data_IF_398474071692
#
_entry.id   IF_398474071692
#
_cell.length_a   1.000
_cell.length_b   1.000
_cell.length_c   1.000
_cell.angle_alpha   90.00
_cell.angle_beta   90.00
_cell.angle_gamma   90.00
#
_symmetry.space_group_name_H-M   'P 1'
#
loop_
_entity.id
_entity.type
_entity.pdbx_description
1 polymer ?
#
# COMPACT_ATOMS: atom_id res chain seq x y z
N UNK A 1 4.57 33.37 -14.44
CA UNK A 1 4.20 32.34 -13.23
C UNK A 1 5.37 31.32 -12.56
N UNK A 2 5.75 31.93 -11.44
CA UNK A 2 7.10 31.36 -10.21
C UNK A 2 6.60 29.98 -10.44
N UNK A 3 7.94 28.83 -9.95
CA UNK A 3 8.02 28.16 -9.94
C UNK A 3 7.34 27.67 -8.98
N UNK A 4 6.47 27.97 -7.72
CA UNK A 4 5.57 27.46 -6.71
C UNK A 4 3.84 27.79 -7.26
N UNK A 5 3.90 28.92 -7.77
CA UNK A 5 2.57 29.12 -8.85
C UNK A 5 2.16 28.29 -9.19
N UNK A 6 3.65 27.32 -10.68
CA UNK A 6 3.68 26.48 -11.21
C UNK A 6 2.95 25.17 -10.70
N UNK A 7 4.13 24.57 -9.35
CA UNK A 7 3.47 23.53 -8.57
C UNK A 7 2.30 23.38 -7.80
N UNK A 8 1.72 24.89 -7.49
CA UNK A 8 0.04 24.38 -6.68
C UNK A 8 -0.60 24.30 -7.81
N UNK A 9 -0.62 24.67 -9.46
CA UNK A 9 -1.70 24.78 -10.23
C UNK A 9 -1.43 23.49 -10.80
N UNK A 10 -0.23 22.52 -11.01
CA UNK A 10 0.04 21.01 -11.07
C UNK A 10 -0.54 20.06 -10.53
N UNK A 11 -0.40 20.40 -8.85
CA UNK A 11 -0.79 19.54 -8.44
C UNK A 11 -2.47 19.89 -7.72
N UNK A 12 -2.67 20.42 -7.89
CA UNK A 12 -4.41 21.04 -8.40
C UNK A 12 -5.35 19.34 -8.56
N UNK A 13 -6.25 19.09 -7.58
CA UNK A 13 -6.45 17.82 -7.95
C UNK A 13 -6.54 16.41 -7.55
N UNK A 14 -4.89 16.52 -7.27
CA UNK A 14 -3.76 15.63 -6.61
C UNK A 14 -4.40 15.49 -5.35
N UNK A 15 -5.35 14.07 -4.92
CA UNK A 15 -5.42 13.80 -3.55
C UNK A 15 -4.34 13.95 -2.29
N UNK A 16 -4.13 14.21 -1.41
CA UNK A 16 -3.34 14.35 -0.35
C UNK A 16 -2.34 15.09 -0.73
N UNK A 17 -2.27 15.69 -1.80
CA UNK A 17 -1.11 16.55 -2.12
C UNK A 17 -0.72 17.43 -0.98
N UNK A 18 -1.26 18.05 -0.47
CA UNK A 18 -1.00 18.93 0.81
C UNK A 18 0.03 18.02 2.01
N UNK A 19 0.43 17.16 1.92
CA UNK A 19 1.59 16.10 2.71
C UNK A 19 3.01 16.09 1.81
N UNK A 20 2.76 16.45 0.36
CA UNK A 20 4.34 16.67 -0.26
C UNK A 20 4.75 18.28 0.23
N UNK A 21 5.93 18.16 0.71
CA UNK A 21 6.35 19.68 0.58
C UNK A 21 6.46 20.46 -0.60
N UNK A 22 6.73 21.94 -0.40
CA UNK A 22 6.62 23.15 -1.99
C UNK A 22 8.13 22.62 -2.40
N UNK A 23 8.90 21.98 -1.50
CA UNK A 23 10.03 21.82 -2.35
C UNK A 23 10.04 20.80 -3.60
N UNK A 24 9.69 19.50 -2.81
CA UNK A 24 9.22 18.26 -3.49
C UNK A 24 8.25 18.35 -4.61
N UNK A 25 7.20 18.99 -4.39
CA UNK A 25 6.50 19.72 -5.59
C UNK A 25 7.10 20.54 -6.63
N UNK A 26 7.96 21.09 -6.43
CA UNK A 26 8.91 21.90 -7.42
C UNK A 26 9.53 21.32 -8.43
N UNK A 27 10.62 20.15 -7.53
CA UNK A 27 11.19 19.27 -8.25
C UNK A 27 10.33 18.24 -8.90
N UNK A 28 9.36 17.71 -8.43
CA UNK A 28 8.93 16.80 -9.55
C UNK A 28 8.72 17.53 -10.59
N UNK A 29 7.69 18.67 -10.74
CA UNK A 29 7.62 19.65 -11.36
C UNK A 29 8.96 20.39 -12.49
N UNK A 30 9.74 20.24 -12.52
CA UNK A 30 10.67 20.63 -12.45
C UNK A 30 11.32 19.37 -13.73
N UNK A 31 11.45 17.90 -13.17
CA UNK A 31 11.69 17.05 -13.84
C UNK A 31 10.54 16.32 -15.22
N UNK A 32 9.23 16.64 -14.75
CA UNK A 32 8.27 16.83 -15.81
C UNK A 32 8.23 17.78 -16.81
N UNK A 33 8.44 18.84 -16.49
CA UNK A 33 9.15 19.81 -17.45
C UNK A 33 10.20 19.82 -18.84
N UNK A 34 11.41 19.00 -18.02
CA UNK A 34 12.17 18.58 -18.55
C UNK A 34 12.22 17.25 -19.59
N UNK A 35 10.73 16.44 -18.92
CA UNK A 35 10.29 15.34 -20.09
C UNK A 35 9.70 15.81 -20.84
N UNK A 36 8.74 16.48 -20.37
CA UNK A 36 7.51 17.07 -21.93
C UNK A 36 8.17 17.70 -23.05
N UNK A 37 9.28 18.42 -23.19
CA UNK A 37 9.86 18.91 -23.83
C UNK A 37 10.29 18.24 -25.48
N UNK A 38 11.47 16.94 -24.94
CA UNK A 38 11.82 16.36 -25.79
C UNK A 38 10.71 15.85 -26.58
N UNK A 39 9.88 14.70 -26.04
CA UNK A 39 8.13 14.62 -26.23
C UNK A 39 7.41 14.89 -27.28
N UNK A 40 7.47 16.75 -26.48
CA UNK A 40 6.68 17.44 -27.48
C UNK A 40 6.95 17.22 -28.71
N UNK A 41 9.19 17.75 -29.01
CA UNK A 41 9.69 17.90 -29.81
C UNK A 41 9.84 16.77 -31.00
N UNK A 42 9.87 15.53 -30.31
CA UNK A 42 9.82 14.02 -30.93
C UNK A 42 8.76 14.02 -31.84
N UNK A 43 7.57 14.08 -31.24
CA UNK A 43 6.06 14.01 -31.72
C UNK A 43 5.96 15.16 -33.13
N UNK A 44 6.33 16.45 -32.86
CA UNK A 44 6.11 17.12 -33.49
C UNK A 44 6.61 16.65 -34.97
N UNK A 45 8.20 16.19 -34.72
CA UNK A 45 9.01 15.88 -35.77
C UNK A 45 8.73 14.49 -37.02
N UNK A 46 8.04 14.12 -36.00
CA UNK A 46 7.33 12.45 -35.96
C UNK A 46 5.88 12.24 -37.19
N UNK A 47 5.18 14.34 -36.85
CA UNK A 47 3.84 14.66 -37.50
C UNK A 47 4.32 15.29 -38.82
N UNK A 48 5.11 15.96 -39.19
CA UNK A 48 5.91 16.29 -39.78
C UNK A 48 6.13 15.87 -41.01
N UNK A 49 7.27 14.55 -40.58
CA UNK A 49 7.56 13.58 -41.26
C UNK A 49 6.71 12.49 -42.03
N UNK A 50 5.43 12.10 -41.18
CA UNK A 50 4.38 11.71 -41.35
C UNK A 50 3.42 12.30 -42.58
N UNK A 51 2.94 13.66 -42.11
CA UNK A 51 2.99 14.49 -43.35
C UNK A 51 3.75 14.69 -44.42
N UNK A 52 4.76 14.42 -44.68
CA UNK A 52 5.53 14.71 -45.82
C UNK A 52 5.25 13.31 -46.73
N UNK A 53 5.44 12.16 -45.96
CA UNK A 53 5.48 11.11 -46.64
C UNK A 53 4.22 10.34 -47.00
N UNK A 54 2.84 10.54 -46.10
CA UNK A 54 1.42 10.90 -46.96
C UNK A 54 1.11 11.21 -47.67
N UNK A 55 1.53 12.84 -47.65
CA UNK A 55 1.50 13.63 -49.09
C UNK A 55 2.17 13.51 -50.18
N UNK A 56 3.81 12.53 -50.30
CA UNK A 56 3.99 13.05 -51.22
C UNK A 56 4.56 14.31 -51.33
N UNK A 57 4.78 15.31 -50.32
CA UNK A 57 5.29 16.62 -50.18
C UNK A 57 4.70 17.73 -50.40
N UNK A 58 3.26 16.96 -51.40
CA UNK A 58 2.10 18.26 -52.01
C UNK A 58 1.63 19.11 -50.78
N UNK A 59 1.45 19.00 -49.79
CA UNK A 59 0.74 19.10 -48.64
C UNK A 59 1.97 20.83 -48.59
N UNK A 60 3.23 20.41 -48.24
CA UNK A 60 4.10 21.72 -48.04
C UNK A 60 3.85 22.36 -49.22
N UNK A 61 3.85 22.12 -50.37
CA UNK A 61 3.86 22.78 -52.03
C UNK A 61 2.51 23.47 -51.71
N UNK A 62 1.50 23.27 -50.94
CA UNK A 62 0.20 23.97 -51.06
C UNK A 62 0.37 24.71 -49.93
N UNK A 63 0.83 24.74 -48.79
CA UNK A 63 1.41 25.48 -47.89
C UNK A 63 2.06 26.71 -47.99
N UNK A 64 3.42 26.16 -48.91
CA UNK A 64 3.89 27.28 -49.70
C UNK A 64 3.31 28.31 -50.57
N UNK A 65 2.55 27.61 -51.18
CA UNK A 65 2.16 28.55 -52.22
C UNK A 65 0.62 29.54 -51.46
N UNK A 66 0.15 28.80 -50.89
CA UNK A 66 -0.68 30.19 -50.29
C UNK A 66 -0.24 30.72 -49.03
N UNK A 67 0.54 30.61 -48.78
CA UNK A 67 1.63 31.67 -47.89
C UNK A 67 2.49 32.59 -48.75
N UNK A 68 2.71 32.39 -49.85
CA UNK A 68 2.98 32.94 -51.01
C UNK A 68 1.94 33.79 -51.66
N UNK A 69 0.52 33.49 -51.87
CA UNK A 69 -0.60 34.08 -52.47
C UNK A 69 -0.97 35.25 -51.33
N UNK A 70 -1.16 35.12 -50.24
CA UNK A 70 -1.29 36.00 -49.06
C UNK A 70 -0.35 36.97 -48.82
N UNK A 71 0.65 37.36 -49.33
CA UNK A 71 1.31 37.83 -49.12
C UNK A 71 1.63 39.07 -49.97
N UNK A 72 1.10 38.93 -51.27
CA UNK A 72 0.97 39.57 -52.73
C UNK A 72 -0.05 40.27 -52.82
N UNK A 73 -1.14 40.20 -52.21
CA UNK A 73 -2.40 40.85 -52.56
C UNK A 73 -3.44 41.60 -51.77
N UNK A 74 -4.45 42.42 -52.14
CA UNK A 74 -5.29 43.06 -50.99
C UNK A 74 -6.09 42.11 -50.40
N UNK A 75 -6.01 42.12 -49.40
CA UNK A 75 -6.71 41.23 -48.28
C UNK A 75 -8.13 41.10 -48.27
N UNK A 76 -9.13 40.39 -48.71
CA UNK A 76 -10.26 40.70 -48.65
C UNK A 76 -10.70 39.96 -47.48
N UNK A 77 -12.10 39.82 -47.17
CA UNK A 77 -12.71 39.52 -45.73
C UNK A 77 -12.66 38.12 -46.03
N UNK A 78 -12.61 37.33 -47.56
CA UNK A 78 -12.85 35.72 -47.42
C UNK A 78 -11.60 34.93 -47.44
N UNK A 79 -10.51 36.39 -47.36
CA UNK A 79 -9.03 35.31 -47.89
C UNK A 79 -8.97 35.04 -46.21
N UNK A 80 -8.90 35.81 -45.30
CA UNK A 80 -9.47 35.58 -43.83
C UNK A 80 -9.53 34.50 -43.19
N UNK A 81 -11.15 34.06 -43.46
CA UNK A 81 -11.34 32.89 -43.15
C UNK A 81 -10.84 31.52 -43.89
N UNK A 82 -10.66 31.64 -45.48
CA UNK A 82 -9.64 30.41 -45.85
C UNK A 82 -8.21 30.28 -45.41
N UNK A 83 -7.76 31.34 -45.01
CA UNK A 83 -6.78 31.23 -44.53
C UNK A 83 -6.82 30.36 -42.93
N UNK A 84 -7.41 30.77 -42.08
CA UNK A 84 -7.84 30.27 -41.02
C UNK A 84 -8.35 28.87 -40.76
N UNK A 85 -9.03 28.83 -41.95
CA UNK A 85 -9.68 26.99 -41.60
C UNK A 85 -7.80 26.47 -42.32
N UNK A 86 -7.37 26.32 -43.33
CA UNK A 86 -6.62 26.15 -43.88
C UNK A 86 -4.86 25.68 -42.99
N UNK A 87 -4.63 27.40 -42.41
CA UNK A 87 -3.52 27.08 -41.11
C UNK A 87 -4.46 26.30 -39.88
N UNK A 88 -5.97 26.24 -39.29
CA UNK A 88 -6.67 25.22 -38.33
C UNK A 88 -6.39 23.83 -38.57
N UNK A 89 -6.57 23.54 -40.07
CA UNK A 89 -6.66 22.04 -40.25
C UNK A 89 -4.70 21.42 -40.44
N UNK A 90 -3.73 22.77 -40.46
CA UNK A 90 -1.88 22.18 -40.84
C UNK A 90 -1.80 22.40 -39.31
N UNK A 91 -2.44 23.15 -38.35
CA UNK A 91 -2.08 23.11 -36.87
C UNK A 91 -2.56 22.09 -35.73
N UNK A 92 -3.38 22.38 -35.71
CA UNK A 92 -4.05 20.89 -35.22
C UNK A 92 -3.38 19.44 -35.06
N UNK A 93 -3.07 18.92 -36.20
CA UNK A 93 -2.57 17.55 -36.22
C UNK A 93 -0.57 17.54 -36.18
N UNK A 94 -0.41 18.92 -36.29
CA UNK A 94 1.08 18.91 -36.31
C UNK A 94 1.30 19.47 -34.92
N UNK A 95 0.84 20.57 -34.99
CA UNK A 95 1.19 21.12 -33.44
C UNK A 95 0.41 20.98 -32.28
N UNK A 96 -0.76 20.84 -32.19
CA UNK A 96 -1.82 20.81 -31.31
C UNK A 96 -1.81 19.47 -30.24
N UNK A 97 -2.00 18.47 -31.83
CA UNK A 97 -1.57 17.17 -31.10
C UNK A 97 -1.02 16.36 -30.45
N UNK A 98 0.55 16.69 -31.00
CA UNK A 98 1.57 16.89 -30.00
C UNK A 98 1.57 17.46 -28.82
N UNK A 99 1.06 18.60 -28.66
CA UNK A 99 1.27 19.14 -27.29
C UNK A 99 0.50 18.64 -26.29
N UNK A 100 -1.18 18.18 -26.61
CA UNK A 100 -1.97 17.77 -26.03
C UNK A 100 -1.44 16.05 -25.69
N UNK A 101 -0.80 15.03 -25.97
CA UNK A 101 -0.27 14.27 -25.53
C UNK A 101 1.35 14.59 -24.49
N UNK A 102 1.87 15.60 -25.45
CA UNK A 102 3.11 15.94 -24.38
C UNK A 102 2.38 16.23 -22.39
N UNK A 103 0.98 16.97 -22.90
CA UNK A 103 0.89 17.56 -21.55
C UNK A 103 0.07 16.44 -20.73
N UNK A 104 -0.65 15.37 -21.27
CA UNK A 104 -1.65 13.89 -20.99
C UNK A 104 -0.33 13.06 -20.41
N UNK A 105 0.95 13.04 -21.04
CA UNK A 105 2.40 12.71 -20.35
C UNK A 105 2.62 13.40 -18.93
N UNK A 106 3.10 14.85 -18.82
CA UNK A 106 3.03 15.37 -17.88
C UNK A 106 2.02 15.20 -16.87
N UNK A 107 1.04 14.81 -17.21
CA UNK A 107 -0.11 15.03 -16.02
C UNK A 107 -0.19 13.54 -15.16
N UNK A 108 0.32 13.07 -16.39
CA UNK A 108 0.54 11.08 -15.97
C UNK A 108 1.54 11.05 -14.86
N UNK A 109 2.93 11.55 -15.80
CA UNK A 109 4.03 11.88 -14.98
C UNK A 109 3.93 11.85 -13.31
N UNK A 110 3.30 13.75 -13.27
CA UNK A 110 2.99 14.35 -12.21
C UNK A 110 2.38 13.34 -10.69
N UNK A 111 1.21 12.22 -11.28
CA UNK A 111 0.65 11.93 -10.59
C UNK A 111 1.30 10.83 -10.15
N UNK A 112 2.05 10.14 -11.02
CA UNK A 112 2.81 8.86 -10.53
C UNK A 112 3.61 9.10 -9.31
N UNK A 113 4.29 9.70 -9.57
CA UNK A 113 5.89 10.76 -8.52
C UNK A 113 4.95 11.42 -7.49
N UNK A 114 3.98 11.41 -7.45
CA UNK A 114 3.11 11.87 -5.93
C UNK A 114 2.33 11.29 -5.33
N UNK A 115 1.89 10.04 -6.14
CA UNK A 115 1.83 8.97 -5.58
C UNK A 115 2.50 8.59 -4.66
N UNK A 116 3.71 8.00 -5.27
CA UNK A 116 5.02 7.43 -4.84
C UNK A 116 5.27 8.14 -3.32
N UNK A 117 5.87 9.44 -3.50
CA UNK A 117 5.97 10.00 -2.68
C UNK A 117 4.74 10.44 -1.29
N UNK A 118 3.93 10.47 -1.69
CA UNK A 118 2.37 10.08 -0.70
C UNK A 118 3.05 8.63 0.19
N UNK A 119 3.06 8.04 -0.49
CA UNK A 119 2.80 6.10 0.00
C UNK A 119 3.93 6.20 0.89
N UNK A 120 5.51 6.84 0.88
CA UNK A 120 6.69 6.89 1.37
C UNK A 120 6.24 8.02 2.22
N UNK A 121 5.90 8.89 2.68
CA UNK A 121 5.55 9.45 3.79
C UNK A 121 4.76 8.80 5.13
N UNK A 122 3.07 8.66 4.35
CA UNK A 122 2.19 7.61 4.25
C UNK A 122 3.04 6.33 5.74
N UNK A 123 4.16 5.66 5.08
CA UNK A 123 4.72 4.52 5.76
C UNK A 123 5.75 4.48 6.80
N UNK A 124 6.09 5.75 6.77
CA UNK A 124 7.41 6.69 7.64
C UNK A 124 6.37 7.32 8.85
N UNK A 125 5.31 7.73 8.49
CA UNK A 125 4.47 8.26 9.79
C UNK A 125 3.63 7.09 10.22
N UNK A 126 3.64 5.76 9.91
CA UNK A 126 3.06 4.69 10.43
C UNK A 126 4.13 4.43 10.97
N UNK A 127 5.19 4.11 10.36
CA UNK A 127 6.61 3.60 11.26
C UNK A 127 7.05 4.30 12.38
N UNK A 128 6.93 5.77 12.41
CA UNK A 128 6.78 6.61 13.48
C UNK A 128 5.88 6.71 14.91
N UNK A 129 4.86 6.42 14.36
CA UNK A 129 3.76 6.22 15.41
C UNK A 129 3.81 4.76 15.94
N UNK A 130 4.58 3.79 15.27
CA UNK A 130 4.94 2.86 15.46
C UNK A 130 6.17 2.41 16.82
N UNK A 131 6.88 3.08 16.52
CA UNK A 131 8.30 3.74 17.46
C UNK A 131 7.60 4.36 18.79
N UNK A 132 7.01 5.34 18.49
CA UNK A 132 6.22 5.99 19.81
C UNK A 132 5.47 4.73 20.57
N UNK A 133 4.63 4.35 19.73
CA UNK A 133 3.76 3.08 20.58
C UNK A 133 4.70 2.10 21.32
N UNK A 134 5.85 1.67 21.13
CA UNK A 134 6.56 0.55 21.26
C UNK A 134 7.62 1.31 22.07
N UNK A 135 7.81 2.39 22.50
CA UNK A 135 8.57 3.11 23.43
C UNK A 135 7.57 3.56 24.62
N UNK A 136 6.20 3.48 24.66
CA UNK A 136 5.66 3.86 25.86
C UNK A 136 5.20 2.51 26.45
N UNK A 137 4.68 1.51 25.35
CA UNK A 137 4.59 0.62 25.78
C UNK A 137 5.81 -0.43 26.73
N UNK A 138 7.19 -0.30 26.10
CA UNK A 138 8.48 -0.57 27.22
C UNK A 138 8.30 0.05 28.50
N UNK A 139 7.49 1.02 28.73
CA UNK A 139 7.59 1.42 30.36
C UNK A 139 6.39 0.88 30.85
N UNK A 140 5.38 0.19 30.16
CA UNK A 140 4.42 -0.54 30.61
C UNK A 140 4.64 -1.91 31.00
N UNK A 141 5.33 -2.39 30.11
CA UNK A 141 5.90 -3.66 30.10
C UNK A 141 5.26 -4.66 29.50
N UNK A 142 5.42 -6.46 29.92
CA UNK A 142 4.48 -6.64 28.29
C UNK A 142 3.61 -8.06 29.57
N UNK A 143 2.86 -8.63 28.69
CA UNK A 143 2.40 -9.63 29.41
C UNK A 143 2.91 -10.96 29.39
N UNK A 144 2.48 -11.42 30.30
CA UNK A 144 2.96 -12.74 31.47
C UNK A 144 2.06 -13.91 30.76
N UNK A 145 2.73 -14.95 30.45
CA UNK A 145 2.07 -15.81 29.87
C UNK A 145 2.67 -17.61 30.71
N UNK A 146 1.90 -18.18 31.43
CA UNK A 146 2.40 -19.59 31.94
C UNK A 146 2.13 -20.40 30.65
N UNK A 147 0.82 -20.45 30.16
CA UNK A 147 0.35 -21.47 29.39
C UNK A 147 0.89 -20.78 27.93
N UNK A 148 1.53 -21.54 27.06
CA UNK A 148 1.87 -20.97 25.57
C UNK A 148 0.64 -21.38 24.61
N UNK A 149 -0.52 -22.32 24.91
CA UNK A 149 -1.20 -22.17 23.57
C UNK A 149 -2.74 -21.15 23.99
N UNK A 150 -2.43 -21.08 25.72
CA UNK A 150 -3.00 -19.30 25.94
C UNK A 150 -2.43 -18.23 25.20
N UNK A 151 -1.24 -17.97 25.47
CA UNK A 151 -0.74 -17.27 24.42
C UNK A 151 -0.62 -17.12 23.16
N UNK A 152 -0.92 -18.28 22.03
CA UNK A 152 -1.33 -18.35 20.90
C UNK A 152 -3.03 -18.03 20.83
N UNK A 153 -3.54 -18.28 21.31
CA UNK A 153 -4.65 -17.83 21.23
C UNK A 153 -5.17 -15.93 21.23
N UNK A 154 -4.07 -15.76 22.12
CA UNK A 154 -4.23 -13.95 22.36
C UNK A 154 -3.12 -13.74 21.09
N UNK A 155 -2.32 -13.88 20.65
CA UNK A 155 -1.59 -13.85 19.75
C UNK A 155 -2.74 -13.70 18.25
N UNK A 156 -3.00 -14.55 17.74
CA UNK A 156 -4.70 -15.29 17.06
C UNK A 156 -4.96 -14.12 16.73
N UNK A 157 -5.93 -13.40 18.04
CA UNK A 157 -6.42 -12.65 17.73
C UNK A 157 -6.04 -10.61 17.80
N UNK A 158 -5.06 -10.98 18.22
CA UNK A 158 -4.22 -9.05 18.19
C UNK A 158 -3.46 -9.30 16.94
N UNK A 159 -2.66 -10.27 16.34
CA UNK A 159 -2.00 -10.53 15.14
C UNK A 159 -2.86 -10.63 13.79
N UNK A 160 -3.59 -11.33 14.17
CA UNK A 160 -4.48 -11.55 12.89
C UNK A 160 -5.60 -11.74 12.71
N UNK A 161 -6.46 -11.61 13.87
CA UNK A 161 -7.88 -10.57 13.68
C UNK A 161 -8.14 -9.63 13.70
N UNK A 162 -7.49 -9.16 14.98
CA UNK A 162 -7.87 -7.52 14.80
C UNK A 162 -6.72 -6.63 14.45
N UNK A 163 -5.42 -7.22 13.74
CA UNK A 163 -3.95 -6.81 13.36
C UNK A 163 -3.53 -5.62 14.14
N UNK A 164 -3.60 -5.35 15.80
CA UNK A 164 -3.19 -4.53 15.92
C UNK A 164 -1.84 -4.79 16.58
N UNK A 165 -1.18 -6.26 16.40
CA UNK A 165 0.13 -6.99 16.86
C UNK A 165 0.78 -6.65 15.62
N UNK A 166 2.06 -6.25 15.70
CA UNK A 166 2.61 -6.15 14.04
C UNK A 166 3.90 -5.81 14.63
N UNK A 167 5.11 -6.24 13.61
CA UNK A 167 4.50 -7.00 12.21
C UNK A 167 3.80 -8.51 12.36
N UNK A 168 2.77 -8.52 11.73
CA UNK A 168 2.30 -9.89 11.12
C UNK A 168 3.38 -11.06 10.57
N UNK A 169 3.37 -12.15 11.49
CA UNK A 169 4.37 -13.22 10.96
C UNK A 169 3.37 -13.94 9.77
N UNK A 170 4.35 -14.41 9.06
CA UNK A 170 4.19 -15.43 7.79
C UNK A 170 5.56 -16.42 7.49
N UNK A 171 5.01 -17.62 7.59
CA UNK A 171 6.23 -18.69 7.75
C UNK A 171 7.02 -18.74 6.52
N UNK A 172 5.84 -18.31 5.13
CA UNK A 172 6.53 -18.03 3.54
C UNK A 172 7.44 -17.45 3.56
N UNK A 173 7.07 -15.76 4.54
CA UNK A 173 8.29 -15.16 4.46
C UNK A 173 9.49 -15.33 5.42
N UNK A 174 8.92 -15.62 6.37
CA UNK A 174 10.18 -16.02 7.54
C UNK A 174 11.16 -16.52 7.07
N UNK A 175 10.45 -17.95 6.08
CA UNK A 175 11.66 -18.70 5.30
C UNK A 175 12.11 -18.70 4.49
N UNK A 176 12.11 -17.31 3.88
CA UNK A 176 13.29 -16.84 2.91
C UNK A 176 14.03 -16.32 3.11
N UNK A 177 14.03 -15.56 4.59
CA UNK A 177 15.08 -14.34 5.06
C UNK A 177 15.71 -15.14 6.51
N UNK A 178 15.34 -16.67 6.65
CA UNK A 178 15.95 -17.44 7.86
C UNK A 178 17.26 -18.30 7.60
N UNK A 179 18.19 -17.75 8.19
CA UNK A 179 19.54 -17.85 7.90
C UNK A 179 20.60 -19.37 8.26
N UNK A 180 19.52 -20.14 9.12
CA UNK A 180 19.69 -21.27 9.28
C UNK A 180 19.19 -22.49 8.39
N UNK A 181 19.09 -23.59 8.88
CA UNK A 181 18.73 -24.72 8.37
C UNK A 181 17.21 -24.93 7.34
N UNK A 182 16.59 -25.20 5.94
CA UNK A 182 15.97 -25.01 5.08
C UNK A 182 14.84 -25.30 5.84
N UNK A 183 13.87 -24.53 6.52
CA UNK A 183 12.69 -24.49 6.55
C UNK A 183 11.22 -24.96 6.08
N UNK A 184 11.01 -26.50 6.10
CA UNK A 184 9.82 -26.78 4.86
C UNK A 184 8.70 -26.33 5.29
N UNK A 185 7.94 -25.71 4.30
CA UNK A 185 6.76 -24.44 4.74
C UNK A 185 5.32 -26.00 4.37
N UNK A 186 5.60 -26.95 3.67
CA UNK A 186 4.94 -27.89 3.55
C UNK A 186 4.71 -29.11 4.79
N UNK A 187 5.26 -28.99 5.72
CA UNK A 187 5.63 -29.92 7.04
C UNK A 187 4.41 -30.02 7.81
N UNK A 188 3.75 -31.39 7.92
CA UNK A 188 2.82 -31.60 8.79
C UNK A 188 3.31 -31.69 10.04
N UNK A 189 4.83 -31.59 10.93
CA UNK A 189 5.03 -31.58 11.62
C UNK A 189 5.31 -29.95 12.40
N UNK A 190 5.78 -29.96 13.66
CA UNK A 190 6.44 -28.58 13.91
C UNK A 190 7.72 -27.91 13.55
N UNK A 191 7.86 -26.63 13.09
CA UNK A 191 8.43 -25.79 12.83
C UNK A 191 9.33 -24.89 13.74
N UNK A 192 10.02 -25.82 14.22
CA UNK A 192 10.56 -25.05 15.52
C UNK A 192 11.19 -23.67 15.46
N UNK A 193 11.96 -23.11 14.44
CA UNK A 193 11.99 -21.48 14.08
C UNK A 193 10.66 -20.97 14.54
N UNK A 194 9.90 -20.80 13.61
CA UNK A 194 8.77 -20.33 14.02
C UNK A 194 7.73 -20.44 15.32
N UNK A 195 8.25 -21.67 15.95
CA UNK A 195 7.63 -22.38 17.63
C UNK A 195 8.37 -21.07 18.23
N UNK A 196 9.97 -21.06 18.22
CA UNK A 196 10.78 -20.78 18.99
C UNK A 196 10.09 -18.78 18.59
N UNK A 197 9.86 -18.24 17.96
CA UNK A 197 9.11 -16.83 17.58
C UNK A 197 8.45 -16.52 18.64
N UNK A 198 7.17 -17.22 17.94
CA UNK A 198 6.15 -16.88 19.24
C UNK A 198 6.25 -16.91 20.52
N UNK A 199 7.14 -18.50 21.01
CA UNK A 199 7.34 -17.88 22.29
C UNK A 199 8.33 -17.41 23.13
N UNK A 200 8.79 -16.27 21.71
CA UNK A 200 9.73 -15.58 22.54
C UNK A 200 9.37 -14.13 21.82
N UNK A 201 8.15 -14.04 21.03
CA UNK A 201 7.18 -12.84 21.29
C UNK A 201 6.94 -11.96 22.56
N UNK A 202 7.20 -10.63 22.52
CA UNK A 202 7.01 -10.49 23.83
C UNK A 202 5.50 -9.38 23.39
N UNK A 203 4.18 -9.18 24.00
CA UNK A 203 3.17 -8.33 24.08
C UNK A 203 3.33 -7.51 24.92
N UNK A 204 3.05 -6.25 24.38
CA UNK A 204 2.51 -4.82 25.19
C UNK A 204 1.46 -5.16 25.95
N UNK A 205 1.62 -4.84 27.05
CA UNK A 205 1.03 -4.81 28.25
C UNK A 205 -0.76 -3.78 27.99
N UNK A 206 -0.65 -2.74 26.67
CA UNK A 206 -0.95 -1.56 26.50
C UNK A 206 -2.59 -2.26 25.59
N UNK A 207 -1.82 -3.45 24.81
CA UNK A 207 -2.78 -4.59 24.42
C UNK A 207 -3.49 -5.24 24.83
N UNK A 208 -3.49 -5.02 26.03
CA UNK A 208 -4.27 -6.38 26.80
C UNK A 208 -5.90 -5.68 26.50
N UNK A 209 -6.18 -4.66 26.44
CA UNK A 209 -7.46 -3.81 26.43
C UNK A 209 -8.29 -3.99 25.24
N UNK A 210 -7.56 -4.85 24.13
CA UNK A 210 -8.09 -4.91 22.31
C UNK A 210 -8.39 -6.21 22.66
N UNK A 211 -8.20 -7.25 23.46
CA UNK A 211 -8.51 -8.53 23.31
C UNK A 211 -9.93 -8.39 23.90
N UNK A 212 -11.07 -8.74 23.35
CA UNK A 212 -12.81 -8.60 23.41
C UNK A 212 -13.04 -10.67 24.04
N UNK A 213 -12.66 -11.27 22.66
CA UNK A 213 -12.87 -12.46 22.97
C UNK A 213 -11.88 -13.24 22.37
N UNK A 214 -11.80 -14.51 22.07
CA UNK A 214 -10.81 -15.26 21.91
C UNK A 214 -11.46 -16.40 21.20
N UNK A 215 -11.08 -17.36 19.86
CA UNK A 215 -11.34 -18.13 19.39
C UNK A 215 -10.40 -18.87 18.76
N UNK A 216 -10.70 -20.11 19.27
CA UNK A 216 -9.64 -21.77 19.47
C UNK A 216 -10.27 -22.18 18.05
N UNK A 217 -9.41 -22.53 16.74
CA UNK A 217 -10.01 -23.39 15.85
C UNK A 217 -8.92 -23.51 15.11
N UNK A 218 -9.12 -25.19 14.86
CA UNK A 218 -8.04 -25.55 13.80
C UNK A 218 -7.52 -24.81 12.68
N UNK A 219 -7.95 -24.05 12.26
CA UNK A 219 -7.69 -23.04 10.72
C UNK A 219 -7.08 -21.52 11.21
N UNK A 220 -6.96 -21.55 12.55
CA UNK A 220 -6.37 -20.55 13.08
C UNK A 220 -4.79 -19.96 12.39
N UNK A 221 -4.76 -18.92 11.67
CA UNK A 221 -3.50 -18.79 11.24
C UNK A 221 -2.33 -18.65 12.23
N UNK A 222 -2.03 -18.63 13.20
CA UNK A 222 -0.88 -18.77 14.35
C UNK A 222 -0.37 -20.39 14.09
N UNK A 223 -1.57 -20.85 14.26
CA UNK A 223 -1.40 -22.61 14.24
C UNK A 223 -1.11 -23.38 12.98
N UNK A 224 -1.24 -22.85 11.65
CA UNK A 224 -0.91 -22.84 10.51
C UNK A 224 0.71 -22.21 10.15
N UNK A 225 1.14 -21.31 10.95
CA UNK A 225 2.36 -21.14 10.90
C UNK A 225 3.59 -21.67 12.06
N UNK A 226 2.91 -22.58 12.61
CA UNK A 226 4.00 -23.38 13.79
C UNK A 226 4.14 -24.84 12.90
N UNK A 227 2.15 -25.26 12.22
CA UNK A 227 2.80 -26.78 11.50
C UNK A 227 1.53 -26.37 10.63
N UNK A 228 2.45 -26.46 8.81
CA UNK A 228 1.68 -25.77 7.85
C UNK A 228 0.90 -26.41 7.47
N UNK A 229 0.72 -28.16 7.65
CA UNK A 229 -0.24 -28.92 7.36
C UNK A 229 -0.94 -29.78 8.25
N UNK A 230 -1.23 -28.59 9.78
CA UNK A 230 -2.13 -29.46 10.81
C UNK A 230 -3.32 -29.76 10.12
N UNK A 231 -3.79 -30.99 10.97
CA UNK A 231 -5.10 -31.32 10.35
C UNK A 231 -6.13 -31.24 11.64
N UNK A 232 -5.82 -30.37 12.70
CA UNK A 232 -6.28 -30.34 13.92
C UNK A 232 -7.14 -31.46 14.47
N UNK A 233 -6.83 -32.98 14.52
CA UNK A 233 -6.50 -34.09 14.99
C UNK A 233 -6.52 -34.51 16.35
N UNK A 234 -4.92 -34.32 16.68
CA UNK A 234 -4.11 -33.89 17.70
C UNK A 234 -4.72 -32.76 18.61
N UNK A 235 -4.11 -33.01 19.81
CA UNK A 235 -4.33 -31.96 20.82
C UNK A 235 -3.30 -31.15 21.12
N UNK A 236 -3.02 -30.89 20.09
CA UNK A 236 -1.38 -30.32 20.60
C UNK A 236 -1.39 -28.53 20.73
N UNK A 237 -2.44 -28.09 20.31
CA UNK A 237 -3.02 -26.67 20.98
C UNK A 237 -3.78 -26.51 21.65
N UNK A 238 -4.12 -27.49 22.10
CA UNK A 238 -5.33 -27.21 23.17
C UNK A 238 -5.16 -26.64 24.46
N UNK A 239 -5.94 -26.14 24.99
CA UNK A 239 -5.61 -25.35 26.21
C UNK A 239 -6.29 -25.83 27.30
N UNK A 240 -5.19 -26.90 28.05
CA UNK A 240 -5.31 -27.70 28.95
C UNK A 240 -5.28 -27.15 30.23
N UNK A 241 -5.19 -26.08 30.58
CA UNK A 241 -4.57 -25.26 31.54
C UNK A 241 -4.42 -23.81 31.44
N UNK A 242 -4.89 -22.89 32.23
CA UNK A 242 -4.27 -21.79 32.09
C UNK A 242 -4.46 -20.77 33.48
N UNK A 243 -4.26 -19.71 33.91
CA UNK A 243 -4.15 -19.62 35.60
C UNK A 243 -5.43 -18.41 35.29
N UNK A 244 -6.11 -17.83 36.24
CA UNK A 244 -6.80 -16.77 36.76
C UNK A 244 -5.92 -15.35 36.94
N UNK A 245 -4.35 -15.60 36.82
CA UNK A 245 -3.77 -14.42 36.79
C UNK A 245 -3.55 -14.05 35.25
N UNK A 246 -3.17 -14.64 34.32
CA UNK A 246 -3.20 -14.82 33.09
C UNK A 246 -4.45 -14.14 32.39
N UNK A 247 -5.83 -14.66 32.73
CA UNK A 247 -7.02 -14.15 31.77
C UNK A 247 -7.54 -12.72 32.82
N UNK A 248 -6.63 -12.60 34.08
CA UNK A 248 -7.54 -11.37 34.32
C UNK A 248 -6.50 -9.93 34.30
N UNK A 249 -5.29 -10.31 33.26
CA UNK A 249 -4.40 -9.25 32.63
C UNK A 249 -5.38 -8.53 31.02
N UNK A 250 -6.07 -9.83 30.84
CA UNK A 250 -7.68 -9.03 29.89
C UNK A 250 -8.79 -8.14 30.38
N UNK A 251 -8.77 -7.36 30.45
CA UNK A 251 -9.61 -6.27 31.14
C UNK A 251 -10.98 -6.51 30.39
N UNK A 252 -11.00 -6.45 28.94
CA UNK A 252 -12.07 -6.47 28.27
C UNK A 252 -12.36 -7.83 27.50
N UNK A 253 -11.69 -9.08 27.83
CA UNK A 253 -12.21 -10.15 27.56
C UNK A 253 -13.29 -10.52 28.16
N UNK A 254 -14.26 -10.91 27.50
CA UNK A 254 -15.46 -11.16 28.33
C UNK A 254 -16.57 -12.51 27.33
N UNK A 255 -15.64 -13.54 26.20
CA UNK A 255 -16.24 -14.80 25.60
C UNK A 255 -14.71 -15.33 25.04
N UNK A 256 -15.50 -16.46 25.57
CA UNK A 256 -14.14 -17.73 24.46
C UNK A 256 -14.59 -18.52 23.94
N UNK A 257 -14.33 -18.70 22.69
CA UNK A 257 -14.14 -20.22 22.28
C UNK A 257 -13.02 -21.35 22.18
N UNK A 258 -13.23 -22.51 22.82
CA UNK A 258 -11.76 -22.89 23.26
C UNK A 258 -11.42 -24.11 22.68
N UNK A 259 -10.35 -24.83 22.25
CA UNK A 259 -10.36 -26.66 22.43
C UNK A 259 -9.50 -26.96 23.54
N UNK A 260 -9.86 -27.89 23.63
CA UNK A 260 -10.07 -28.55 25.11
C UNK A 260 -10.08 -30.10 25.47
N UNK A 261 -9.12 -30.71 26.03
CA UNK A 261 -9.68 -32.33 26.44
C UNK A 261 -10.46 -31.91 27.88
N UNK A 262 -10.19 -31.06 28.74
CA UNK A 262 -11.42 -31.02 29.82
C UNK A 262 -11.82 -29.15 30.47
N UNK A 263 -12.88 -29.10 29.15
CA UNK A 263 -13.80 -28.63 29.17
C UNK A 263 -14.09 -28.07 30.80
N UNK A 264 -14.67 -28.42 31.48
CA UNK A 264 -15.42 -28.54 33.00
C UNK A 264 -14.09 -28.05 34.14
N UNK A 265 -13.04 -27.98 33.80
CA UNK A 265 -11.95 -27.72 34.23
C UNK A 265 -11.66 -25.72 33.72
N UNK A 266 -11.25 -25.91 32.72
CA UNK A 266 -11.18 -24.88 31.94
C UNK A 266 -12.67 -23.77 32.13
N UNK A 267 -13.62 -24.25 32.00
CA UNK A 267 -14.69 -23.31 32.50
C UNK A 267 -14.86 -23.04 34.06
N UNK A 268 -14.54 -23.86 34.81
CA UNK A 268 -14.02 -22.90 36.00
C UNK A 268 -13.52 -22.29 36.04
N UNK A 269 -12.30 -21.79 35.14
CA UNK A 269 -11.28 -20.93 35.64
C UNK A 269 -11.98 -19.69 35.33
N UNK A 270 -12.51 -20.07 33.77
CA UNK A 270 -13.15 -18.91 32.96
C UNK A 270 -14.31 -18.46 33.34
N UNK A 271 -15.24 -19.10 34.28
CA UNK A 271 -16.18 -18.53 34.95
C UNK A 271 -15.80 -17.51 36.39
N UNK A 272 -14.85 -18.04 37.30
CA UNK A 272 -14.17 -17.20 38.09
C UNK A 272 -13.67 -16.19 37.63
N UNK A 273 -13.24 -15.96 36.54
CA UNK A 273 -12.86 -14.26 35.70
C UNK A 273 -14.18 -13.73 35.44
N UNK A 274 -14.89 -14.02 35.30
CA UNK A 274 -16.31 -13.75 34.89
C UNK A 274 -16.43 -13.52 33.33
N UNK A 275 -15.78 -14.67 32.76
CA UNK A 275 -15.65 -14.92 30.91
C UNK A 275 -16.25 -15.71 30.55
N UNK A 276 -17.60 -15.66 29.85
CA UNK A 276 -18.24 -16.72 29.41
C UNK A 276 -17.45 -17.43 28.43
N UNK A 277 -17.72 -19.23 28.56
CA UNK A 277 -16.58 -19.87 27.93
C UNK A 277 -17.40 -21.42 26.94
N UNK A 278 -17.07 -21.62 25.64
CA UNK A 278 -18.09 -22.56 25.15
C UNK A 278 -17.19 -23.16 24.51
N UNK A 279 -17.08 -24.43 24.49
CA UNK A 279 -16.61 -25.86 23.38
C UNK A 279 -16.11 -25.18 22.15
N UNK A 280 -15.25 -25.94 21.35
CA UNK A 280 -15.83 -25.59 19.60
C UNK A 280 -15.86 -26.92 19.29
#
# INVERSE_FOLDING_TARGET
MTREERAEKWFRGIPNAELISMEEKMDICDKAAKKMMPIYFGLLVLACISLFTLSGGKFFDLAASFINYNSGGSITKNHYMATALVGGLVCFPVVILPLIIAILHKNKYIKSEAEKVIKAIEKNKANEKYNEDFYNDMEEGYLQFDNFNFKLAIIQELMYDTNVLQPEFDIYEFAKEYKGEEIDTESDTVIEPALDYFKNLQIPKSLAKEVGSIYMDGGNEVYMNIIPLWDGEDGYFDLNDVSLAELRQFPNLTEATVLTDDFDKIKKIFDAAGIKVELL
#
